data_IF_432427833905
#
_entry.id   IF_432427833905
#
_cell.length_a   1.000
_cell.length_b   1.000
_cell.length_c   1.000
_cell.angle_alpha   90.00
_cell.angle_beta   90.00
_cell.angle_gamma   90.00
#
_symmetry.space_group_name_H-M   'P 1'
#
loop_
_entity.id
_entity.type
_entity.pdbx_description
1 polymer ?
#
# COMPACT_ATOMS: atom_id res chain seq x y z
N UNK A 1 -17.53 11.88 0.77
CA UNK A 1 -17.54 12.50 2.58
C UNK A 1 -16.00 13.07 2.79
N UNK A 2 -15.77 13.62 3.99
CA UNK A 2 -14.71 14.26 3.87
C UNK A 2 -13.88 13.86 5.38
N UNK A 3 -14.87 13.42 6.17
CA UNK A 3 -14.38 12.40 7.38
C UNK A 3 -15.07 11.09 7.27
N UNK A 4 -14.21 9.89 7.94
CA UNK A 4 -14.56 8.84 8.23
C UNK A 4 -14.23 8.38 9.22
N UNK A 5 -15.00 8.27 10.49
CA UNK A 5 -14.60 7.68 11.44
C UNK A 5 -14.14 8.54 12.92
N UNK A 6 -14.81 9.61 12.30
CA UNK A 6 -13.58 11.32 12.76
C UNK A 6 -12.52 11.78 12.06
N UNK A 7 -11.83 10.82 10.86
CA UNK A 7 -10.52 11.03 10.21
C UNK A 7 -10.27 11.70 9.29
N UNK A 8 -9.91 13.14 8.81
CA UNK A 8 -9.89 13.40 7.55
C UNK A 8 -9.69 12.74 6.33
N UNK A 9 -10.40 12.43 5.39
CA UNK A 9 -10.13 11.63 4.45
C UNK A 9 -9.95 12.25 2.93
N UNK A 10 -9.03 12.12 1.97
CA UNK A 10 -9.12 12.49 0.67
C UNK A 10 -9.31 11.60 -0.40
N UNK A 11 -10.63 11.38 -1.26
CA UNK A 11 -11.29 11.04 -2.00
C UNK A 11 -10.67 10.79 -3.54
N UNK A 12 -10.73 10.11 -4.09
CA UNK A 12 -10.20 10.18 -5.68
C UNK A 12 -11.34 8.92 -6.49
N UNK A 13 -11.21 8.95 -7.54
CA UNK A 13 -11.85 8.09 -8.67
C UNK A 13 -10.77 7.51 -8.71
N UNK A 14 -11.42 6.08 -8.58
CA UNK A 14 -10.82 4.61 -8.73
C UNK A 14 -10.84 4.44 -9.89
N UNK A 15 -9.67 3.94 -11.07
CA UNK A 15 -9.55 3.18 -12.12
C UNK A 15 -9.15 1.90 -12.33
N UNK A 16 -9.65 1.25 -13.30
CA UNK A 16 -9.70 -0.15 -13.12
C UNK A 16 -8.34 0.26 -14.56
N UNK A 17 -7.28 -0.17 -14.03
CA UNK A 17 -5.84 -0.69 -14.85
C UNK A 17 -6.22 -1.97 -15.95
N UNK A 18 -6.30 -2.93 -14.71
CA UNK A 18 -5.92 -3.93 -14.88
C UNK A 18 -7.17 -4.69 -14.82
N UNK A 19 -8.14 -4.40 -16.24
CA UNK A 19 -9.20 -5.47 -15.82
C UNK A 19 -9.52 -6.49 -15.45
N UNK A 20 -8.17 -7.53 -15.97
CA UNK A 20 -8.54 -8.81 -15.69
C UNK A 20 -8.30 -9.08 -14.40
N UNK A 21 -7.74 -8.29 -13.20
CA UNK A 21 -7.58 -8.39 -11.83
C UNK A 21 -8.52 -7.42 -11.15
N UNK A 22 -9.66 -7.92 -10.68
CA UNK A 22 -10.84 -7.07 -9.77
C UNK A 22 -10.58 -5.70 -8.94
N UNK A 23 -10.26 -5.92 -7.79
CA UNK A 23 -10.19 -5.19 -6.77
C UNK A 23 -8.53 -4.69 -6.97
N UNK A 24 -7.80 -5.89 -7.03
CA UNK A 24 -6.37 -5.39 -7.30
C UNK A 24 -5.57 -5.00 -8.53
N UNK A 25 -6.71 -4.96 -9.49
CA UNK A 25 -6.30 -4.22 -10.53
C UNK A 25 -6.91 -2.96 -10.63
N UNK A 26 -7.48 -1.98 -9.74
CA UNK A 26 -7.79 -0.90 -9.57
C UNK A 26 -6.66 0.54 -9.02
N UNK A 27 -7.14 1.21 -9.26
CA UNK A 27 -5.61 2.27 -9.00
C UNK A 27 -6.12 4.21 -8.77
N UNK A 28 -5.75 5.03 -8.51
CA UNK A 28 -5.85 5.91 -9.05
C UNK A 28 -4.65 6.94 -9.11
N UNK A 29 -3.94 7.58 -10.09
CA UNK A 29 -2.69 8.26 -10.46
C UNK A 29 -2.87 9.57 -9.57
N UNK A 30 -3.82 10.43 -9.40
CA UNK A 30 -4.12 11.47 -8.67
C UNK A 30 -4.41 11.01 -7.07
N UNK A 31 -4.64 10.34 -6.72
CA UNK A 31 -4.20 9.50 -5.20
C UNK A 31 -3.11 9.15 -5.04
N UNK A 32 -2.22 8.83 -5.99
CA UNK A 32 -0.68 8.19 -5.83
C UNK A 32 0.09 9.83 -5.77
N UNK A 33 -0.21 10.66 -6.72
CA UNK A 33 0.44 11.79 -6.56
C UNK A 33 -0.02 12.78 -5.73
N UNK A 34 -1.13 12.91 -5.05
CA UNK A 34 -1.36 13.63 -3.92
C UNK A 34 -0.70 12.92 -2.39
N UNK A 35 -0.74 11.96 -2.56
CA UNK A 35 -0.31 10.87 -1.55
C UNK A 35 1.30 11.23 -1.36
N UNK A 36 1.84 11.15 -2.70
CA UNK A 36 3.72 11.50 -2.33
C UNK A 36 3.61 12.64 -2.05
N UNK A 37 2.90 13.54 -2.24
CA UNK A 37 2.83 14.93 -1.46
C UNK A 37 2.88 15.11 -0.22
N UNK A 38 1.68 14.61 0.59
CA UNK A 38 1.40 15.03 1.52
C UNK A 38 2.50 13.61 2.38
N UNK A 39 3.28 12.68 2.00
CA UNK A 39 3.94 11.79 2.60
C UNK A 39 5.17 12.62 3.31
N UNK A 40 5.89 13.90 1.94
CA UNK A 40 6.63 14.87 2.20
C UNK A 40 6.58 15.60 3.19
N UNK A 41 5.68 16.19 3.88
CA UNK A 41 5.26 17.00 5.15
C UNK A 41 4.60 16.35 6.11
N UNK A 42 4.27 15.08 6.11
CA UNK A 42 4.37 14.06 7.26
C UNK A 42 5.56 13.22 8.40
N UNK A 43 5.43 13.10 9.32
CA UNK A 43 6.64 12.63 10.45
C UNK A 43 6.28 11.42 10.26
N UNK A 44 5.13 10.62 9.84
CA UNK A 44 5.43 9.32 9.39
C UNK A 44 3.84 9.01 8.38
N UNK A 45 4.36 7.80 7.91
CA UNK A 45 2.98 7.24 6.78
C UNK A 45 2.94 5.52 7.89
N UNK A 46 1.41 5.36 7.75
CA UNK A 46 1.20 4.00 8.32
C UNK A 46 0.54 3.68 6.71
N UNK A 47 1.05 2.84 6.78
CA UNK A 47 0.45 1.68 5.20
C UNK A 47 -0.63 0.05 6.04
N UNK A 48 -1.82 0.32 5.79
CA UNK A 48 -2.31 -1.03 5.68
C UNK A 48 -2.13 -1.93 4.22
N UNK A 49 -0.88 -2.89 4.71
CA UNK A 49 -0.17 -3.30 3.15
C UNK A 49 -1.46 -4.37 2.28
N UNK A 50 -1.31 -4.73 1.39
CA UNK A 50 -1.89 -5.31 0.53
C UNK A 50 -1.33 -5.36 -0.50
N UNK A 51 -1.46 -6.47 -1.41
CA UNK A 51 -1.15 -6.72 -2.62
C UNK A 51 -2.04 -6.04 -4.10
N UNK A 52 -2.04 -4.79 -3.60
CA UNK A 52 -3.03 -4.26 -4.73
C UNK A 52 -1.83 -2.53 -5.30
N UNK A 53 -2.41 -2.23 -6.65
CA UNK A 53 -1.86 -1.50 -7.11
C UNK A 53 -1.89 0.12 -6.22
N UNK A 54 -2.36 0.52 -4.96
CA UNK A 54 -2.85 1.69 -4.35
C UNK A 54 -1.65 1.56 -3.01
N UNK A 55 -2.29 0.26 -1.93
CA UNK A 55 -0.88 0.31 -0.99
C UNK A 55 0.45 0.02 -1.03
N UNK A 56 0.66 -1.14 -1.77
CA UNK A 56 1.78 -1.31 -2.26
C UNK A 56 2.75 -0.35 -2.92
N UNK A 57 2.06 0.65 -4.00
CA UNK A 57 2.66 1.81 -4.57
C UNK A 57 3.12 3.15 -3.68
N UNK A 58 2.07 3.24 -2.70
CA UNK A 58 2.10 3.84 -1.49
C UNK A 58 3.15 3.69 -0.86
N UNK A 59 3.43 2.59 -0.54
CA UNK A 59 4.60 2.31 0.74
C UNK A 59 6.08 2.20 -0.05
N UNK A 60 6.24 2.18 -1.22
CA UNK A 60 6.84 1.89 -2.04
C UNK A 60 7.61 4.04 -2.23
N UNK A 61 6.58 4.58 -2.38
CA UNK A 61 6.45 6.41 -2.55
C UNK A 61 7.00 7.01 -1.04
N UNK A 62 6.50 6.19 -0.14
CA UNK A 62 6.83 6.66 1.09
C UNK A 62 8.41 6.26 1.20
N UNK A 63 9.08 5.11 1.19
CA UNK A 63 10.41 4.77 1.16
C UNK A 63 11.12 5.79 0.34
N UNK A 64 10.70 5.82 -0.67
CA UNK A 64 11.38 6.83 -2.37
C UNK A 64 11.33 8.35 -1.56
N UNK A 65 10.52 8.63 -0.57
CA UNK A 65 10.55 10.23 -0.02
C UNK A 65 11.21 10.14 1.21
N UNK A 66 11.57 8.94 1.34
CA UNK A 66 12.48 8.65 2.99
C UNK A 66 11.48 9.10 3.87
N UNK A 67 10.17 9.56 4.04
CA UNK A 67 9.36 9.63 5.18
C UNK A 67 9.25 8.24 6.19
N UNK A 68 9.59 8.23 7.54
CA UNK A 68 9.59 6.69 8.44
C UNK A 68 7.89 6.06 8.17
N UNK A 69 8.41 4.83 7.38
CA UNK A 69 6.96 3.97 7.22
C UNK A 69 6.76 2.77 8.05
N UNK A 70 5.80 2.76 8.61
CA UNK A 70 5.00 1.66 9.30
C UNK A 70 4.23 0.98 8.68
N UNK A 71 4.47 -0.13 8.17
CA UNK A 71 3.42 -1.03 7.75
C UNK A 71 2.70 -1.98 8.32
N UNK A 72 1.59 -2.39 7.96
CA UNK A 72 0.68 -3.13 8.85
C UNK A 72 0.39 -4.35 7.44
N UNK A 73 0.28 -5.95 7.49
CA UNK A 73 0.20 -6.32 6.86
C UNK A 73 -1.32 -7.12 7.12
N UNK A 74 -2.58 -6.45 6.20
CA UNK A 74 -3.54 -7.26 6.21
C UNK A 74 -3.92 -8.55 5.49
N UNK A 75 -4.04 -9.41 5.93
CA UNK A 75 -4.69 -10.03 5.53
C UNK A 75 -3.98 -10.83 3.85
N UNK A 76 -3.07 -11.57 3.90
CA UNK A 76 -2.91 -11.91 2.53
C UNK A 76 -3.32 -13.51 1.88
N UNK A 77 -4.52 -13.25 2.03
CA UNK A 77 -5.61 -14.14 1.75
C UNK A 77 -6.49 -14.08 0.39
N UNK A 78 -5.55 -14.11 -0.14
CA UNK A 78 -5.98 -15.12 -1.95
C UNK A 78 -5.13 -14.83 -3.05
N UNK A 79 -4.46 -16.21 -3.54
CA UNK A 79 -4.23 -16.05 -4.36
C UNK A 79 -4.68 -15.72 -5.70
N UNK A 80 -3.95 -14.33 -6.43
CA UNK A 80 -4.43 -14.67 -7.62
C UNK A 80 -3.52 -15.78 -8.37
N UNK A 81 -4.37 -15.91 -9.86
CA UNK A 81 -3.56 -17.33 -10.94
C UNK A 81 -2.73 -16.78 -11.58
N UNK A 82 -1.85 -15.73 -11.43
CA UNK A 82 -0.67 -15.14 -12.38
C UNK A 82 0.37 -15.27 -11.86
N UNK A 83 0.88 -15.89 -11.92
CA UNK A 83 2.47 -16.01 -11.21
C UNK A 83 3.81 -15.36 -11.53
N UNK A 84 3.39 -14.29 -12.25
CA UNK A 84 4.33 -13.18 -13.02
C UNK A 84 4.32 -12.16 -12.27
N UNK A 85 3.16 -11.19 -12.34
CA UNK A 85 2.74 -10.36 -11.50
C UNK A 85 2.85 -10.66 -9.82
N UNK A 86 2.40 -11.74 -9.61
CA UNK A 86 2.82 -12.01 -8.37
C UNK A 86 4.09 -11.97 -8.02
N UNK A 87 4.65 -12.07 -8.72
CA UNK A 87 6.44 -12.15 -8.44
C UNK A 87 6.87 -10.80 -8.13
N UNK A 88 6.80 -10.36 -9.26
CA UNK A 88 7.18 -8.76 -9.52
C UNK A 88 6.64 -7.92 -8.12
N UNK A 89 5.22 -8.28 -7.74
CA UNK A 89 4.87 -7.56 -6.51
C UNK A 89 5.16 -8.08 -5.19
N UNK A 90 5.66 -9.51 -5.35
CA UNK A 90 6.23 -9.88 -4.20
C UNK A 90 8.22 -9.47 -3.56
N UNK A 91 8.45 -8.82 -4.78
CA UNK A 91 9.85 -8.51 -4.74
C UNK A 91 9.56 -6.75 -4.26
N UNK A 92 8.45 -6.29 -4.44
CA UNK A 92 7.90 -4.89 -4.07
C UNK A 92 7.59 -5.05 -2.44
N UNK A 93 6.98 -5.83 -2.23
CA UNK A 93 6.39 -6.19 -0.49
C UNK A 93 7.48 -6.71 -0.01
N UNK A 94 8.03 -7.56 -0.30
CA UNK A 94 10.06 -8.10 0.25
C UNK A 94 10.90 -6.81 0.80
N UNK A 95 10.56 -5.83 -0.56
CA UNK A 95 11.31 -4.60 -0.96
C UNK A 95 10.92 -3.76 0.94
N UNK A 96 9.40 -3.48 0.47
CA UNK A 96 8.65 -2.92 1.63
C UNK A 96 8.63 -3.33 3.20
N UNK A 97 9.09 -4.67 3.40
CA UNK A 97 8.52 -5.36 4.65
C UNK A 97 10.21 -5.35 5.44
N UNK A 98 11.26 -4.97 4.27
CA UNK A 98 12.95 -5.52 4.71
C UNK A 98 13.12 -3.13 5.14
N UNK A 99 12.43 -2.41 4.78
CA UNK A 99 12.74 -1.16 4.54
C UNK A 99 12.04 -0.32 5.25
N UNK A 100 10.99 -0.94 5.79
CA UNK A 100 9.87 -0.22 6.77
C UNK A 100 10.74 0.16 8.19
N UNK A 101 10.79 1.13 8.54
CA UNK A 101 10.91 1.63 9.73
C UNK A 101 10.58 0.73 11.39
N UNK A 102 8.83 -0.04 10.80
CA UNK A 102 8.16 -0.72 12.28
C UNK A 102 7.30 -1.63 11.16
N UNK A 103 6.93 -3.07 11.78
CA UNK A 103 6.46 -3.61 10.92
C UNK A 103 4.94 -4.35 11.87
N UNK A 104 3.94 -3.80 12.09
CA UNK A 104 2.67 -4.27 12.86
C UNK A 104 2.38 -5.66 12.09
N UNK A 105 2.65 -6.93 12.95
CA UNK A 105 1.87 -8.05 12.86
C UNK A 105 0.44 -8.03 13.52
N UNK A 106 -0.38 -8.53 12.91
CA UNK A 106 -2.07 -8.82 13.93
C UNK A 106 -1.61 -10.29 14.44
N UNK A 107 -0.89 -11.25 14.30
CA UNK A 107 -0.38 -12.54 15.24
C UNK A 107 1.08 -12.45 15.49
N UNK A 108 1.01 -13.20 16.11
CA UNK A 108 3.09 -13.89 16.16
C UNK A 108 3.41 -14.80 15.17
N UNK A 109 2.40 -15.05 14.60
CA UNK A 109 2.80 -16.13 13.30
C UNK A 109 3.30 -15.18 11.81
N UNK A 110 3.49 -14.03 11.81
CA UNK A 110 3.86 -13.35 10.41
C UNK A 110 4.74 -12.61 10.83
N UNK A 111 5.96 -12.40 12.06
CA UNK A 111 7.31 -12.12 12.56
C UNK A 111 7.96 -12.73 11.22
N UNK A 112 8.68 -12.51 10.64
CA UNK A 112 9.81 -12.72 9.58
C UNK A 112 10.83 -12.86 10.57
#
# INVERSE_FOLDING_TARGET
PSLVEGVPVHLFQARHLLPMFEVSGITSATLLRTARRMMRGADLVHVHLMRDLVTLPAALLALASRTPLVVQTHGMIDPTEKKVAQLTDLLGVRKVLREADAVLHLTEMERV
#
